data_IF_190194693374
#
_entry.id   IF_190194693374
#
_cell.length_a   1.000
_cell.length_b   1.000
_cell.length_c   1.000
_cell.angle_alpha   90.00
_cell.angle_beta   90.00
_cell.angle_gamma   90.00
#
_symmetry.space_group_name_H-M   'P 1'
#
loop_
_entity.id
_entity.type
_entity.pdbx_description
1 polymer ?
#
# COMPACT_ATOMS: atom_id res chain seq x y z
N UNK A 1 19.02 1.17 26.24
CA UNK A 1 20.74 2.34 25.35
C UNK A 1 20.06 2.81 24.54
N UNK A 2 19.53 4.28 24.54
CA UNK A 2 18.80 5.41 23.67
C UNK A 2 20.52 5.81 23.70
N UNK A 3 21.22 5.64 22.49
CA UNK A 3 22.38 6.59 22.08
C UNK A 3 21.76 7.92 21.42
N UNK A 4 22.75 8.65 22.51
CA UNK A 4 22.49 10.73 21.91
C UNK A 4 23.19 10.56 20.91
N UNK A 5 22.51 10.77 19.81
CA UNK A 5 23.15 11.25 18.42
C UNK A 5 23.22 13.03 19.12
N UNK A 6 25.18 12.82 18.61
CA UNK A 6 25.65 14.49 18.72
C UNK A 6 26.11 14.97 17.13
N UNK A 7 25.05 16.07 17.05
CA UNK A 7 25.37 16.77 15.84
C UNK A 7 26.81 17.75 15.68
N UNK A 8 27.41 17.31 14.49
CA UNK A 8 28.49 18.65 14.78
C UNK A 8 28.15 20.10 14.81
N UNK A 9 28.78 20.99 15.25
CA UNK A 9 28.82 22.16 15.29
C UNK A 9 28.41 22.75 14.41
N UNK A 10 29.03 22.50 12.72
CA UNK A 10 28.94 22.63 11.79
C UNK A 10 27.38 22.66 11.03
N UNK A 11 26.51 21.79 11.40
CA UNK A 11 25.69 21.21 10.98
C UNK A 11 24.49 22.35 12.31
N UNK A 12 24.74 22.35 13.49
CA UNK A 12 24.41 22.80 14.11
C UNK A 12 24.11 24.89 14.10
N UNK A 13 24.87 25.59 12.91
CA UNK A 13 25.30 26.21 12.55
C UNK A 13 24.33 26.98 11.26
N UNK A 14 23.96 25.58 10.10
CA UNK A 14 23.27 25.80 9.21
C UNK A 14 21.80 26.17 9.31
N UNK A 15 21.43 26.30 10.52
CA UNK A 15 20.01 27.10 10.50
C UNK A 15 19.60 27.90 11.44
N UNK A 16 19.16 28.96 10.86
CA UNK A 16 18.53 29.12 9.73
C UNK A 16 19.01 30.93 8.58
N UNK A 17 19.91 30.11 7.60
CA UNK A 17 19.41 31.46 6.19
C UNK A 17 20.18 30.53 5.00
N UNK A 18 20.59 29.44 5.30
CA UNK A 18 20.72 28.18 4.83
C UNK A 18 19.82 27.65 4.34
N UNK A 19 19.01 27.41 4.99
CA UNK A 19 17.54 26.86 4.85
C UNK A 19 16.82 27.62 3.64
N UNK A 20 16.77 28.86 3.62
CA UNK A 20 15.72 29.60 2.68
C UNK A 20 16.64 29.54 1.37
N UNK A 21 17.49 30.03 1.28
CA UNK A 21 18.54 29.84 -0.10
C UNK A 21 18.43 28.60 -0.43
N UNK A 22 18.56 27.38 0.49
CA UNK A 22 18.51 26.40 -0.26
C UNK A 22 17.18 25.97 -0.65
N UNK A 23 16.13 25.93 -0.10
CA UNK A 23 15.01 26.09 -1.08
C UNK A 23 14.93 26.42 -2.00
N UNK A 24 15.31 27.67 -1.93
CA UNK A 24 15.24 28.81 -3.92
C UNK A 24 16.11 27.99 -4.48
N UNK A 25 17.32 27.42 -4.15
CA UNK A 25 18.08 27.34 -4.80
C UNK A 25 17.77 26.00 -5.75
N UNK A 26 16.88 24.81 -4.78
CA UNK A 26 16.73 23.46 -5.05
C UNK A 26 15.45 23.73 -5.76
N UNK A 27 14.62 25.30 -6.42
CA UNK A 27 13.56 25.46 -6.56
C UNK A 27 12.22 24.45 -5.86
N UNK A 28 12.62 24.24 -4.94
CA UNK A 28 11.51 23.53 -3.80
C UNK A 28 10.40 24.21 -3.54
N UNK A 29 9.95 25.63 -4.36
CA UNK A 29 9.12 26.32 -4.06
C UNK A 29 8.30 26.45 -5.03
N UNK A 30 8.79 25.55 -6.11
CA UNK A 30 8.26 24.93 -7.38
C UNK A 30 7.31 23.85 -6.93
N UNK A 31 7.97 23.13 -6.07
CA UNK A 31 7.29 21.65 -6.21
C UNK A 31 5.91 21.32 -5.43
N UNK A 32 5.43 22.25 -4.69
CA UNK A 32 3.76 22.73 -4.41
C UNK A 32 3.11 23.05 -5.21
N UNK A 33 3.56 23.74 -6.58
CA UNK A 33 2.99 24.03 -7.96
C UNK A 33 2.00 25.23 -7.68
N UNK A 34 2.97 26.42 -6.78
CA UNK A 34 2.36 27.69 -6.67
C UNK A 34 3.44 28.11 -5.66
N UNK A 35 4.14 29.70 -6.23
CA UNK A 35 4.88 30.54 -5.79
C UNK A 35 4.72 30.53 -3.95
N UNK A 36 4.95 30.27 -3.28
CA UNK A 36 4.57 30.10 -1.88
C UNK A 36 4.37 31.83 -1.07
N UNK A 37 4.81 33.01 -1.84
CA UNK A 37 4.30 34.14 -1.96
C UNK A 37 2.88 34.26 -2.36
N UNK A 38 2.75 33.86 -3.95
CA UNK A 38 1.27 34.05 -4.09
C UNK A 38 0.45 33.30 -3.15
N UNK A 39 0.79 32.25 -2.52
CA UNK A 39 -0.09 31.85 -1.59
C UNK A 39 -0.50 32.79 -0.16
N UNK A 40 0.43 33.38 0.24
CA UNK A 40 0.31 33.96 0.93
C UNK A 40 -0.60 35.67 0.75
N UNK A 41 -0.09 35.75 -0.40
CA UNK A 41 -0.90 36.87 -1.00
C UNK A 41 -2.47 36.95 -1.28
N UNK A 42 -2.89 35.70 -1.40
CA UNK A 42 -4.67 35.34 -1.68
C UNK A 42 -5.27 35.74 -0.63
N UNK A 43 -5.77 36.80 -1.25
CA UNK A 43 -6.61 36.66 0.11
C UNK A 43 -7.73 35.90 0.10
N UNK A 44 -7.46 34.83 1.18
CA UNK A 44 -8.52 33.67 1.04
C UNK A 44 -9.61 33.86 2.33
N UNK A 45 -9.49 35.15 2.77
CA UNK A 45 -10.45 36.08 3.77
C UNK A 45 -10.01 37.22 4.26
N UNK A 46 -10.41 38.20 4.44
CA UNK A 46 -9.97 39.76 5.32
C UNK A 46 -9.77 39.74 6.07
N UNK A 47 -9.35 38.43 6.90
CA UNK A 47 -9.52 38.37 8.39
C UNK A 47 -8.07 38.15 8.75
N UNK A 48 -7.16 37.96 7.91
CA UNK A 48 -5.83 37.43 8.54
C UNK A 48 -4.44 38.52 7.89
N UNK A 49 -4.25 39.13 8.22
CA UNK A 49 -2.69 40.32 8.14
C UNK A 49 -2.09 39.66 8.86
N UNK A 50 -0.95 39.23 8.07
CA UNK A 50 0.19 37.98 8.79
C UNK A 50 1.14 39.05 9.49
N UNK A 51 1.06 40.05 10.43
CA UNK A 51 1.57 40.93 10.89
C UNK A 51 2.94 40.33 11.26
N UNK A 52 2.87 38.83 11.89
CA UNK A 52 4.50 37.78 12.06
C UNK A 52 4.76 36.77 11.41
N UNK A 53 5.41 36.31 11.04
CA UNK A 53 5.41 34.91 9.90
C UNK A 53 6.82 34.07 11.27
N UNK A 54 6.31 33.17 11.99
CA UNK A 54 7.49 32.05 12.59
C UNK A 54 7.60 30.71 12.56
N UNK A 55 8.21 30.53 11.69
CA UNK A 55 9.06 29.23 11.17
C UNK A 55 9.43 28.76 12.27
N UNK A 56 9.12 27.43 12.36
CA UNK A 56 9.20 26.23 13.39
C UNK A 56 9.32 25.22 12.53
N UNK A 57 11.10 24.93 12.93
CA UNK A 57 11.08 23.46 12.51
C UNK A 57 10.87 22.23 13.02
N UNK A 58 9.92 21.17 12.98
CA UNK A 58 9.52 20.10 13.41
C UNK A 58 10.23 18.59 12.94
N UNK A 59 11.16 18.16 13.23
CA UNK A 59 11.16 16.98 12.88
C UNK A 59 10.61 16.17 13.45
N UNK A 60 9.09 15.83 13.39
CA UNK A 60 8.34 14.76 14.06
C UNK A 60 8.12 13.69 13.40
N UNK A 61 9.33 12.71 14.12
CA UNK A 61 9.48 11.22 13.88
C UNK A 61 8.71 10.75 14.83
N UNK A 62 7.50 10.58 13.55
CA UNK A 62 5.79 9.60 13.90
C UNK A 62 6.74 8.02 13.58
N UNK A 63 6.87 7.51 14.85
CA UNK A 63 6.99 6.07 15.03
C UNK A 63 5.47 5.61 15.14
N UNK A 64 5.12 5.50 14.12
CA UNK A 64 3.97 4.55 14.39
C UNK A 64 3.52 3.24 14.68
N UNK A 65 3.24 2.75 15.57
CA UNK A 65 2.82 1.13 16.30
C UNK A 65 1.67 1.12 15.64
N UNK A 66 1.35 0.64 14.92
CA UNK A 66 -0.08 -0.07 14.21
C UNK A 66 -0.85 -1.17 14.91
N UNK A 67 -1.46 -1.53 15.56
CA UNK A 67 -1.98 -2.52 16.44
C UNK A 67 -3.49 -2.75 15.28
N UNK A 68 -2.81 -3.78 14.62
CA UNK A 68 -3.97 -4.58 13.47
C UNK A 68 -5.13 -4.71 13.62
N UNK A 69 -5.71 -4.17 15.26
CA UNK A 69 -7.44 -4.84 15.05
C UNK A 69 -7.94 -5.86 14.85
N UNK A 70 -9.01 -6.07 15.25
CA UNK A 70 -10.28 -7.47 14.90
C UNK A 70 -9.35 -8.15 13.71
N UNK A 71 -9.87 -7.22 12.40
CA UNK A 71 -10.23 -7.78 11.48
C UNK A 71 -8.35 -8.42 10.45
N UNK A 72 -7.33 -7.17 10.88
CA UNK A 72 -6.66 -7.90 10.27
C UNK A 72 -5.90 -8.86 11.40
N UNK A 73 -5.68 -8.78 12.62
CA UNK A 73 -5.35 -9.85 13.65
C UNK A 73 -5.68 -11.04 13.03
N UNK A 74 -6.85 -11.62 13.33
CA UNK A 74 -7.26 -12.85 12.52
C UNK A 74 -6.96 -13.04 11.22
N UNK A 75 -6.92 -11.93 10.16
CA UNK A 75 -6.25 -12.01 8.89
C UNK A 75 -4.59 -12.71 9.08
N UNK A 76 -3.50 -11.84 9.98
CA UNK A 76 -2.56 -12.51 9.93
C UNK A 76 -2.48 -13.62 10.67
N UNK A 77 -3.44 -13.81 11.36
CA UNK A 77 -3.31 -15.40 12.12
C UNK A 77 -3.60 -16.60 11.15
N UNK A 78 -4.54 -16.31 10.06
CA UNK A 78 -4.83 -17.07 9.37
C UNK A 78 -3.66 -17.46 8.26
N UNK A 79 -3.10 -16.29 7.96
CA UNK A 79 -1.71 -16.14 6.98
C UNK A 79 -0.80 -17.19 7.51
N UNK A 80 -0.31 -17.02 8.65
CA UNK A 80 -0.14 -18.01 9.94
C UNK A 80 -0.14 -19.15 9.88
N UNK A 81 -1.61 -19.77 9.65
CA UNK A 81 -2.08 -20.89 9.88
C UNK A 81 -2.16 -22.03 8.34
N UNK A 82 -1.79 -20.88 7.32
CA UNK A 82 -2.23 -20.83 5.76
C UNK A 82 -3.13 -20.99 5.51
N UNK A 83 -4.27 -20.23 5.66
CA UNK A 83 -5.60 -19.59 5.52
C UNK A 83 -5.95 -18.77 4.99
N UNK A 84 -6.55 -18.41 3.85
CA UNK A 84 -7.02 -16.89 3.85
C UNK A 84 -8.31 -16.26 4.19
N UNK A 85 -8.56 -15.64 5.21
CA UNK A 85 -10.03 -14.80 6.11
C UNK A 85 -10.78 -13.84 5.07
N UNK A 86 -11.50 -13.99 4.93
CA UNK A 86 -12.27 -12.50 4.49
C UNK A 86 -13.38 -11.99 4.73
N UNK A 87 -14.02 -10.89 4.87
CA UNK A 87 -15.66 -10.97 5.61
C UNK A 87 -16.42 -10.47 4.79
N UNK A 88 -17.81 -11.36 4.14
CA UNK A 88 -18.49 -10.72 3.37
C UNK A 88 -20.24 -9.77 3.74
N UNK A 89 -20.00 -9.17 2.95
CA UNK A 89 -20.94 -8.10 3.31
C UNK A 89 -22.57 -8.67 2.75
N UNK A 90 -23.53 -8.33 3.68
CA UNK A 90 -24.34 -9.21 4.08
C UNK A 90 -25.64 -8.21 2.58
N UNK A 91 -25.16 -6.34 2.44
CA UNK A 91 -25.79 -5.76 1.31
C UNK A 91 -25.74 -5.92 0.18
N UNK A 92 -24.04 -6.27 -0.27
CA UNK A 92 -23.91 -6.46 -1.53
C UNK A 92 -22.88 -7.76 -1.93
N UNK A 93 -23.08 -8.63 -0.93
CA UNK A 93 -22.64 -9.95 -1.24
C UNK A 93 -21.09 -10.43 -1.69
N UNK A 94 -20.69 -8.75 -1.48
CA UNK A 94 -18.89 -9.09 -1.72
C UNK A 94 -18.22 -9.84 -1.07
N UNK A 95 -17.30 -10.53 -1.05
CA UNK A 95 -16.12 -10.70 -0.35
C UNK A 95 -14.83 -9.53 -0.18
N UNK A 96 -14.63 -9.46 0.87
CA UNK A 96 -13.56 -8.18 1.47
C UNK A 96 -11.97 -9.61 1.55
N UNK A 97 -11.16 -9.04 0.69
CA UNK A 97 -9.99 -9.69 1.61
C UNK A 97 -8.67 -8.66 0.41
N UNK A 98 -7.75 -8.21 1.82
CA UNK A 98 -8.02 -8.48 3.36
C UNK A 98 -9.18 -8.02 4.06
N UNK A 99 -9.53 -9.02 5.22
CA UNK A 99 -11.17 -8.78 6.24
C UNK A 99 -11.07 -7.01 6.31
N UNK A 100 -12.72 -7.17 6.43
CA UNK A 100 -12.58 -5.44 6.98
C UNK A 100 -14.14 -5.25 7.90
N UNK A 101 -13.91 -4.55 9.10
CA UNK A 101 -15.63 -4.88 9.45
C UNK A 101 -16.47 -3.82 9.30
N UNK A 102 -16.09 -3.09 8.27
CA UNK A 102 -17.27 -2.37 7.41
C UNK A 102 -16.97 -2.19 5.76
N UNK A 103 -18.22 -2.25 5.36
CA UNK A 103 -18.16 -2.24 3.79
C UNK A 103 -18.38 -0.95 3.42
N UNK A 104 -17.32 -0.43 2.61
CA UNK A 104 -17.52 1.13 2.08
C UNK A 104 -18.35 1.39 1.07
N UNK A 105 -18.98 0.27 0.79
CA UNK A 105 -20.36 0.01 -0.59
C UNK A 105 -21.65 0.90 -0.10
N UNK A 106 -22.08 -0.41 1.05
CA UNK A 106 -23.22 -1.07 1.54
C UNK A 106 -23.13 0.64 2.85
N UNK A 107 -22.17 0.83 3.12
CA UNK A 107 -22.05 2.10 4.37
C UNK A 107 -22.55 0.98 5.48
N UNK A 108 -21.92 0.23 5.73
CA UNK A 108 -22.42 -0.60 7.20
C UNK A 108 -21.41 -2.05 7.17
N UNK A 109 -21.62 -2.26 8.84
CA UNK A 109 -21.02 -2.86 9.52
C UNK A 109 -21.03 -4.56 8.58
N UNK A 110 -19.94 -5.67 9.16
CA UNK A 110 -19.51 -6.67 8.34
C UNK A 110 -19.23 -7.68 9.29
N UNK A 111 -19.46 -8.80 9.88
CA UNK A 111 -19.70 -9.54 10.34
C UNK A 111 -19.28 -10.54 10.34
N UNK A 112 -19.87 -11.09 9.02
CA UNK A 112 -20.17 -12.51 8.54
C UNK A 112 -18.42 -13.28 8.12
N UNK A 113 -17.59 -13.68 8.86
CA UNK A 113 -16.26 -14.23 8.24
C UNK A 113 -16.70 -15.57 7.26
N UNK A 114 -15.57 -15.50 6.31
CA UNK A 114 -15.44 -16.75 4.98
C UNK A 114 -14.05 -17.02 5.42
N UNK A 115 -13.79 -18.45 5.01
CA UNK A 115 -12.34 -19.03 4.76
C UNK A 115 -12.43 -19.48 3.07
N UNK A 116 -11.46 -18.36 2.59
CA UNK A 116 -11.18 -18.17 0.52
C UNK A 116 -10.33 -19.57 0.29
N UNK A 117 -10.26 -20.04 -0.18
CA UNK A 117 -9.35 -20.71 -0.88
C UNK A 117 -7.98 -20.34 -1.76
N UNK A 118 -8.11 -18.85 -1.62
CA UNK A 118 -7.20 -17.88 -2.14
C UNK A 118 -7.41 -18.11 -3.80
N UNK A 119 -8.26 -18.78 -4.72
CA UNK A 119 -7.92 -18.99 -6.03
C UNK A 119 -8.50 -17.39 -6.66
N UNK A 120 -8.00 -17.05 -7.36
CA UNK A 120 -7.81 -15.53 -7.42
C UNK A 120 -7.50 -15.28 -9.35
N UNK A 121 -7.63 -14.69 -10.11
CA UNK A 121 -7.43 -14.08 -11.62
C UNK A 121 -6.12 -12.71 -11.57
N UNK A 122 -5.37 -12.83 -12.56
CA UNK A 122 -4.13 -11.53 -12.36
C UNK A 122 -5.42 -10.33 -13.05
N UNK A 123 -5.33 -9.57 -12.50
CA UNK A 123 -6.17 -8.16 -12.43
C UNK A 123 -5.07 -7.09 -14.04
N UNK A 124 -3.52 -7.15 -13.25
CA UNK A 124 -2.66 -6.35 -13.66
C UNK A 124 -1.44 -7.06 -13.81
N UNK A 125 -0.11 -7.07 -14.12
CA UNK A 125 1.16 -7.49 -13.37
C UNK A 125 2.30 -6.49 -14.62
N UNK A 126 3.21 -6.64 -13.68
CA UNK A 126 4.84 -5.80 -13.80
C UNK A 126 5.51 -7.40 -13.80
N UNK A 127 6.48 -6.86 -15.13
CA UNK A 127 7.66 -7.48 -15.30
C UNK A 127 9.12 -6.72 -14.79
N UNK A 128 9.24 -7.25 -13.13
CA UNK A 128 10.77 -6.20 -12.92
C UNK A 128 11.69 -6.92 -13.15
N UNK A 129 12.50 -6.14 -13.93
CA UNK A 129 14.15 -6.73 -14.01
C UNK A 129 15.29 -6.25 -13.61
N UNK A 130 14.46 -5.32 -12.39
CA UNK A 130 15.42 -4.10 -11.97
C UNK A 130 15.33 -4.79 -10.41
N UNK A 131 16.43 -5.48 -9.58
CA UNK A 131 16.47 -5.95 -8.38
C UNK A 131 16.28 -4.48 -7.18
N UNK A 132 16.29 -5.48 -6.04
CA UNK A 132 16.03 -4.04 -4.93
C UNK A 132 17.64 -3.15 -4.84
N UNK A 133 18.16 -3.43 -5.57
CA UNK A 133 19.74 -3.10 -5.61
C UNK A 133 19.12 -2.82 -7.14
N UNK A 134 19.13 -0.78 -7.10
CA UNK A 134 19.07 -0.47 -8.62
C UNK A 134 20.19 -1.03 -9.54
N UNK A 135 21.32 -1.37 -8.99
CA UNK A 135 23.01 -1.77 -10.02
C UNK A 135 22.30 -2.95 -10.73
N UNK A 136 21.69 -3.74 -10.17
CA UNK A 136 21.65 -5.70 -10.10
C UNK A 136 20.34 -5.46 -11.26
N UNK A 137 20.56 -5.95 -12.63
CA UNK A 137 20.03 -6.54 -13.88
C UNK A 137 19.51 -7.85 -12.95
N UNK A 138 18.14 -8.24 -13.15
CA UNK A 138 18.28 -9.45 -13.06
C UNK A 138 18.41 -10.42 -14.65
N UNK A 139 18.59 -11.90 -14.43
CA UNK A 139 18.56 -12.61 -15.60
C UNK A 139 16.80 -12.22 -16.14
N UNK A 140 15.88 -13.44 -15.36
CA UNK A 140 14.23 -13.16 -15.33
C UNK A 140 13.70 -11.84 -14.52
N UNK A 141 12.78 -11.78 -14.92
CA UNK A 141 12.25 -10.74 -14.25
C UNK A 141 11.30 -11.58 -13.08
N UNK A 142 10.59 -10.30 -11.87
CA UNK A 142 10.03 -10.55 -10.82
C UNK A 142 8.53 -10.26 -11.81
N UNK A 143 7.81 -11.22 -11.64
CA UNK A 143 6.55 -10.84 -12.29
C UNK A 143 5.43 -10.74 -10.98
N UNK A 144 5.49 -9.44 -10.66
CA UNK A 144 4.59 -8.67 -9.80
C UNK A 144 2.81 -8.66 -10.10
N UNK A 145 2.05 -8.74 -9.52
CA UNK A 145 0.67 -8.93 -9.91
C UNK A 145 -0.41 -8.49 -8.87
N UNK A 146 -1.39 -7.92 -9.52
CA UNK A 146 -2.61 -7.61 -8.68
C UNK A 146 -3.58 -8.59 -8.80
N UNK A 147 -3.89 -9.32 -7.58
CA UNK A 147 -4.64 -10.53 -7.84
C UNK A 147 -6.03 -10.02 -7.53
N UNK A 148 -7.00 -10.68 -8.03
CA UNK A 148 -8.51 -10.97 -7.80
C UNK A 148 -8.53 -11.80 -7.26
N UNK A 149 -9.69 -12.52 -6.10
CA UNK A 149 -10.03 -13.39 -5.35
C UNK A 149 -11.01 -13.25 -6.02
N UNK A 150 -11.58 -14.95 -6.25
CA UNK A 150 -13.06 -15.54 -6.42
C UNK A 150 -14.18 -14.68 -5.69
N UNK A 151 -15.03 -14.59 -5.95
CA UNK A 151 -16.29 -13.32 -5.39
C UNK A 151 -16.05 -12.44 -4.04
N UNK A 152 -15.00 -11.84 -4.67
CA UNK A 152 -14.48 -10.16 -4.22
C UNK A 152 -15.19 -9.20 -5.53
N UNK A 153 -15.85 -9.43 -6.60
CA UNK A 153 -15.57 -9.23 -7.55
C UNK A 153 -17.05 -8.72 -7.83
N UNK A 154 -17.71 -7.64 -7.77
CA UNK A 154 -19.06 -7.26 -8.03
C UNK A 154 -19.29 -6.20 -9.12
N UNK A 155 -19.79 -6.81 -10.29
CA UNK A 155 -20.23 -5.59 -11.35
C UNK A 155 -21.94 -5.17 -11.02
N UNK A 156 -21.71 -3.59 -10.57
CA UNK A 156 -22.77 -2.98 -10.63
C UNK A 156 -22.84 -2.30 -11.95
N UNK A 157 -23.78 -2.14 -12.42
CA UNK A 157 -24.87 -1.11 -13.43
C UNK A 157 -24.61 0.34 -13.68
N UNK A 158 -24.08 0.64 -12.63
CA UNK A 158 -23.98 2.14 -12.13
C UNK A 158 -23.04 2.60 -12.52
N UNK A 159 -21.84 1.49 -12.31
CA UNK A 159 -20.11 2.04 -12.77
C UNK A 159 -19.69 0.82 -13.46
N UNK A 160 -20.22 1.23 -15.02
CA UNK A 160 -19.55 0.56 -16.13
C UNK A 160 -17.83 1.41 -16.32
N UNK A 161 -17.63 2.32 -15.41
CA UNK A 161 -15.97 2.56 -15.48
C UNK A 161 -15.04 2.27 -14.42
N UNK A 162 -15.86 1.40 -13.35
CA UNK A 162 -14.88 1.31 -12.38
C UNK A 162 -15.36 -0.10 -11.93
N UNK A 163 -14.10 -1.18 -12.25
CA UNK A 163 -14.40 -2.67 -11.90
C UNK A 163 -13.86 -2.56 -10.19
N UNK A 164 -14.45 -3.14 -9.25
CA UNK A 164 -14.28 -3.17 -8.00
C UNK A 164 -14.55 -4.23 -7.30
N UNK A 165 -12.64 -4.85 -7.41
CA UNK A 165 -12.45 -6.05 -6.60
C UNK A 165 -11.82 -6.01 -5.40
N UNK A 166 -11.77 -6.59 -4.42
CA UNK A 166 -11.02 -7.12 -3.17
C UNK A 166 -9.71 -7.83 -3.36
N UNK A 167 -8.39 -7.39 -3.32
CA UNK A 167 -7.23 -8.08 -3.85
C UNK A 167 -5.98 -8.42 -3.23
N UNK A 168 -5.07 -8.82 -3.67
CA UNK A 168 -3.89 -8.82 -2.97
C UNK A 168 -3.34 -7.93 -4.26
N UNK A 169 -1.86 -7.62 -3.89
CA UNK A 169 -0.90 -7.40 -4.86
C UNK A 169 0.62 -8.47 -4.54
N UNK A 170 0.59 -9.54 -5.27
CA UNK A 170 1.54 -10.65 -4.91
C UNK A 170 2.80 -10.85 -5.85
N UNK A 171 3.81 -11.87 -5.58
CA UNK A 171 4.69 -12.40 -6.68
C UNK A 171 3.93 -13.68 -7.71
N UNK A 172 4.05 -13.59 -8.73
CA UNK A 172 3.47 -14.89 -9.48
C UNK A 172 5.22 -15.71 -9.63
N UNK A 173 5.09 -16.92 -9.87
CA UNK A 173 6.04 -17.97 -10.17
C UNK A 173 5.48 -19.19 -10.75
N UNK A 174 6.60 -20.10 -11.03
CA UNK A 174 6.18 -21.54 -11.77
C UNK A 174 5.41 -20.73 -13.02
N UNK A 175 5.87 -19.89 -13.89
CA UNK A 175 5.30 -19.42 -15.00
C UNK A 175 6.34 -18.16 -15.66
N UNK A 176 6.86 -18.37 -17.08
CA UNK A 176 7.54 -16.98 -17.46
C UNK A 176 7.01 -16.03 -17.81
N UNK A 177 7.85 -14.73 -18.12
CA UNK A 177 7.05 -13.87 -18.93
C UNK A 177 6.69 -14.00 -19.76
N UNK A 178 6.54 -14.58 -20.49
CA UNK A 178 5.60 -14.55 -21.89
C UNK A 178 4.77 -15.31 -21.62
N UNK A 179 4.75 -16.46 -20.27
CA UNK A 179 2.95 -16.83 -19.81
C UNK A 179 2.38 -16.13 -19.52
N UNK A 180 2.97 -15.93 -18.59
CA UNK A 180 1.86 -14.80 -17.89
C UNK A 180 0.48 -13.85 -18.42
N UNK A 181 -0.26 -13.92 -18.24
CA UNK A 181 -1.33 -12.75 -18.99
C UNK A 181 -2.57 -12.29 -17.78
N UNK A 182 -3.03 -11.27 -18.15
CA UNK A 182 -4.47 -10.67 -17.39
C UNK A 182 -5.30 -12.07 -17.79
N UNK A 183 -6.12 -11.55 -16.55
CA UNK A 183 -7.24 -13.28 -16.43
C UNK A 183 -6.48 -13.95 -16.27
N UNK A 184 -5.16 -14.62 -16.32
CA UNK A 184 -4.65 -15.83 -15.96
C UNK A 184 -5.13 -16.46 -14.28
N UNK A 185 -5.68 -17.68 -14.22
CA UNK A 185 -6.23 -18.16 -12.97
C UNK A 185 -4.84 -18.13 -12.29
N UNK A 186 -5.16 -18.24 -10.60
CA UNK A 186 -3.71 -18.47 -10.20
C UNK A 186 -4.53 -19.05 -8.98
N UNK A 187 -3.61 -19.91 -8.21
CA UNK A 187 -3.63 -20.14 -6.31
C UNK A 187 -2.46 -20.08 -5.18
N UNK A 188 -2.59 -19.31 -4.62
CA UNK A 188 -1.30 -19.45 -3.17
C UNK A 188 -0.43 -20.71 -3.26
N UNK A 189 0.38 -20.76 -3.25
CA UNK A 189 1.44 -21.81 -2.81
C UNK A 189 2.43 -21.35 -1.50
N UNK A 190 1.54 -22.02 -0.34
CA UNK A 190 2.29 -21.27 1.00
C UNK A 190 3.36 -22.31 1.12
N UNK A 191 4.55 -21.39 2.09
CA UNK A 191 5.52 -21.41 2.92
C UNK A 191 5.51 -22.80 4.04
N UNK A 192 6.15 -23.54 4.49
CA UNK A 192 6.31 -24.24 4.95
C UNK A 192 5.89 -23.82 6.38
N UNK A 193 4.68 -25.08 6.95
CA UNK A 193 4.35 -23.74 8.35
C UNK A 193 5.03 -23.62 9.34
N UNK A 194 6.26 -23.88 9.56
CA UNK A 194 7.24 -24.03 10.75
C UNK A 194 7.86 -22.27 10.34
N UNK A 195 7.84 -21.75 8.99
CA UNK A 195 8.16 -20.12 8.26
C UNK A 195 7.18 -20.04 8.31
N UNK A 196 6.13 -20.06 9.03
CA UNK A 196 4.94 -18.25 8.31
C UNK A 196 4.96 -17.90 10.04
N UNK A 197 4.94 -16.91 9.96
CA UNK A 197 4.23 -15.63 11.09
C UNK A 197 3.60 -15.06 11.28
N UNK A 198 2.88 -15.01 10.25
CA UNK A 198 1.67 -13.81 10.33
C UNK A 198 1.92 -12.70 9.40
N UNK A 199 2.46 -13.37 8.06
CA UNK A 199 3.19 -12.12 7.24
C UNK A 199 2.85 -12.76 5.99
N UNK A 200 1.81 -11.49 5.04
CA UNK A 200 1.47 -11.53 3.63
C UNK A 200 2.50 -12.67 2.57
N UNK A 201 3.88 -12.86 3.01
CA UNK A 201 4.92 -13.20 2.39
C UNK A 201 4.75 -14.33 3.43
N UNK A 202 3.54 -14.99 3.67
CA UNK A 202 3.93 -16.61 4.10
C UNK A 202 3.15 -17.30 2.92
N UNK A 203 1.79 -16.90 2.21
CA UNK A 203 1.94 -16.94 0.75
C UNK A 203 3.25 -17.04 0.04
N UNK A 204 4.12 -18.19 -0.36
CA UNK A 204 5.37 -17.81 -0.80
C UNK A 204 5.29 -16.87 -2.50
N UNK A 205 4.39 -17.51 -2.80
CA UNK A 205 3.78 -16.74 -4.21
C UNK A 205 2.64 -17.22 -5.12
N UNK A 206 1.99 -16.86 -5.68
CA UNK A 206 0.67 -17.48 -6.33
C UNK A 206 1.51 -18.17 -7.85
N UNK A 207 0.99 -19.30 -8.41
CA UNK A 207 1.16 -20.04 -9.56
C UNK A 207 -0.16 -20.07 -10.25
N UNK A 208 0.33 -20.61 -11.60
CA UNK A 208 -1.07 -20.90 -12.51
C UNK A 208 -2.08 -21.98 -11.99
N UNK A 209 -3.70 -22.23 -12.26
CA UNK A 209 -3.64 -23.11 -11.91
C UNK A 209 -4.60 -23.96 -12.76
N UNK A 210 -4.23 -23.77 -13.95
CA UNK A 210 -5.09 -24.28 -14.75
C UNK A 210 -6.36 -23.76 -15.47
N UNK A 211 -6.11 -24.04 -16.62
CA UNK A 211 -7.58 -23.50 -17.32
C UNK A 211 -8.91 -23.76 -17.40
#
# INVERSE_FOLDING_TARGET
MTRRIVYTQDYQQQIPKAIGQHLLKKGLDKEYGKDWEDALNKKYSEMWSVEHLVLSHWRILCRYADTPGEALAKFLQGLREGRLFGTRCSGCGRVLIPPRLFCEWCMREVSDWVEHNGEAVVSTYSLAYIGTDPGVRLAEPNIVAVLWFKDTVRETPSSKTVLHAAGLMHIIRECGPGDVRIGMRVKPVWKPAEQRRGSILDISHFKPAGE
#
